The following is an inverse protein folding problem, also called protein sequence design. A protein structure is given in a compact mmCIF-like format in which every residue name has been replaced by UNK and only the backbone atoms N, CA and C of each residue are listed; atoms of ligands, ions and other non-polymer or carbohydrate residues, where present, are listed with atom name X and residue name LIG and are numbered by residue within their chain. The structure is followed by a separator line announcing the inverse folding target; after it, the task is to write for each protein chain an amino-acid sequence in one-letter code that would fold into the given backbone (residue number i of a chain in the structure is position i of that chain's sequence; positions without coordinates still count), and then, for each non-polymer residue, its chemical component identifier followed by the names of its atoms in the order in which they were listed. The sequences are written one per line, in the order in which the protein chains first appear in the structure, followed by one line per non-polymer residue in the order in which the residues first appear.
data_IF_787694000013
#
_entry.id   IF_787694000013
#
_cell.length_a   1.000
_cell.length_b   1.000
_cell.length_c   1.000
_cell.angle_alpha   90.00
_cell.angle_beta   90.00
_cell.angle_gamma   90.00
#
_symmetry.space_group_name_H-M   'P 1'
#
loop_
_entity.id
_entity.type
_entity.pdbx_description
1 polymer ?
#
# COMPACT_ATOMS: atom_id res chain seq x y z
N UNK A 1 12.28 16.68 -9.06
CA UNK A 1 11.65 15.52 -8.80
C UNK A 1 12.19 14.74 -7.48
N UNK A 2 13.68 15.13 -7.22
CA UNK A 2 13.87 14.31 -5.93
C UNK A 2 13.70 14.92 -4.43
N UNK A 3 13.65 16.44 -4.34
CA UNK A 3 13.38 17.40 -3.56
C UNK A 3 11.85 17.22 -3.30
N UNK A 4 11.28 17.00 -4.53
CA UNK A 4 9.66 16.64 -4.55
C UNK A 4 9.13 15.68 -4.23
N UNK A 5 10.28 14.74 -3.65
CA UNK A 5 9.64 13.01 -3.78
C UNK A 5 10.38 12.89 -1.78
N UNK A 6 11.31 14.13 -1.32
CA UNK A 6 11.64 13.51 -0.42
C UNK A 6 10.71 13.97 0.85
N UNK A 7 9.24 14.50 0.84
CA UNK A 7 8.84 14.45 1.84
C UNK A 7 7.75 13.36 2.30
N UNK A 8 7.74 12.33 0.98
CA UNK A 8 7.02 10.68 1.08
C UNK A 8 7.68 9.90 1.89
N UNK A 9 9.55 10.18 1.43
CA UNK A 9 10.12 8.68 2.36
C UNK A 9 10.24 9.56 3.84
N UNK A 10 10.17 10.67 4.10
CA UNK A 10 10.24 11.43 5.47
C UNK A 10 8.98 11.01 6.07
N UNK A 11 7.99 11.03 5.66
CA UNK A 11 6.39 10.87 6.05
C UNK A 11 7.00 9.38 6.77
N UNK A 12 7.13 7.99 5.46
CA UNK A 12 7.49 6.71 5.87
C UNK A 12 8.35 6.61 6.98
N UNK A 13 9.78 7.17 6.89
CA UNK A 13 10.63 7.33 8.38
C UNK A 13 9.60 7.46 9.53
N UNK A 14 9.12 9.06 9.61
CA UNK A 14 8.26 8.84 10.45
C UNK A 14 7.18 8.15 11.09
N UNK A 15 6.77 7.62 10.10
CA UNK A 15 5.46 6.65 10.76
C UNK A 15 5.97 4.96 10.94
N UNK A 16 7.23 4.70 10.03
CA UNK A 16 7.92 4.07 10.94
C UNK A 16 8.67 4.11 12.20
N UNK A 17 9.09 5.47 12.71
CA UNK A 17 9.20 5.40 13.91
C UNK A 17 8.32 5.54 14.95
N UNK A 18 7.10 6.21 14.48
CA UNK A 18 5.95 5.94 15.33
C UNK A 18 5.70 4.78 15.61
N UNK A 19 5.54 4.11 15.08
CA UNK A 19 5.34 2.59 15.09
C UNK A 19 6.39 1.73 15.60
N UNK A 20 7.32 1.87 15.62
CA UNK A 20 8.67 1.13 16.25
C UNK A 20 8.48 1.50 17.82
N UNK A 21 8.31 2.98 17.95
CA UNK A 21 8.25 3.32 19.74
C UNK A 21 6.59 2.74 19.83
N UNK A 22 5.45 2.87 19.59
CA UNK A 22 4.78 2.06 19.74
C UNK A 22 4.90 0.65 20.20
N UNK A 23 5.47 -0.30 19.40
CA UNK A 23 5.86 -1.60 19.13
C UNK A 23 6.57 -1.78 20.54
N UNK A 24 7.62 -0.90 21.22
CA UNK A 24 8.15 -1.06 22.76
C UNK A 24 7.16 -0.16 23.51
N UNK A 25 6.11 -0.23 23.83
CA UNK A 25 5.38 -0.27 24.73
C UNK A 25 4.71 -1.91 25.21
N UNK A 26 4.34 -1.16 26.51
CA UNK A 26 3.77 -2.79 27.07
C UNK A 26 2.62 -2.99 26.54
N UNK A 27 1.55 -2.14 26.19
CA UNK A 27 0.37 -2.21 25.52
C UNK A 27 -0.29 -1.78 24.20
N UNK A 28 -0.09 -3.15 23.46
CA UNK A 28 -0.49 -2.97 21.88
C UNK A 28 -1.75 -2.88 22.11
N UNK A 29 -2.65 -2.27 21.07
CA UNK A 29 -3.60 -2.43 20.46
C UNK A 29 -4.41 -3.80 19.71
N UNK A 30 -5.31 -4.29 19.77
CA UNK A 30 -5.78 -5.24 18.82
C UNK A 30 -5.53 -5.42 17.39
N UNK A 31 -5.34 -4.39 17.05
CA UNK A 31 -4.90 -3.89 15.10
C UNK A 31 -3.93 -2.67 15.29
N UNK A 32 -2.92 -3.00 15.15
CA UNK A 32 -2.09 -1.98 14.11
C UNK A 32 -2.03 -1.88 12.76
N UNK A 33 -2.43 -0.74 12.13
CA UNK A 33 -2.02 -0.76 10.81
C UNK A 33 -1.03 0.22 10.20
N UNK A 34 0.27 0.52 9.62
CA UNK A 34 1.10 1.45 9.00
C UNK A 34 0.70 1.73 7.54
N UNK A 35 0.87 2.99 7.06
CA UNK A 35 1.13 3.09 5.64
C UNK A 35 2.59 3.78 5.33
N UNK A 36 2.92 3.21 4.01
CA UNK A 36 4.75 3.22 3.29
C UNK A 36 4.06 4.00 1.94
N UNK A 37 4.08 5.10 1.80
CA UNK A 37 3.79 5.39 0.28
C UNK A 37 4.87 6.12 -0.25
N UNK A 38 6.70 5.93 -0.13
CA UNK A 38 6.88 6.20 -1.12
C UNK A 38 7.62 5.74 -1.91
N UNK A 39 7.10 3.94 -2.13
CA UNK A 39 6.90 3.49 -3.59
C UNK A 39 6.10 3.79 -4.62
N UNK A 40 5.42 4.21 -4.06
CA UNK A 40 3.91 4.66 -5.28
C UNK A 40 5.15 6.19 -5.53
N UNK A 41 4.94 7.35 -4.81
CA UNK A 41 5.46 8.08 -5.34
C UNK A 41 7.00 8.10 -6.33
N UNK A 42 8.20 7.25 -5.58
CA UNK A 42 8.90 7.19 -6.57
C UNK A 42 8.40 6.44 -8.20
N UNK A 43 7.63 5.43 -8.43
CA UNK A 43 7.24 4.98 -9.04
C UNK A 43 6.42 5.68 -10.36
N UNK A 44 5.61 6.78 -9.58
CA UNK A 44 5.50 8.21 -10.39
C UNK A 44 6.30 8.42 -11.29
N UNK A 45 7.67 9.47 -10.19
CA UNK A 45 8.40 9.76 -10.70
C UNK A 45 9.62 9.35 -11.53
N UNK A 46 9.84 8.04 -11.29
CA UNK A 46 11.62 7.60 -11.77
C UNK A 46 11.00 6.07 -12.34
N UNK A 47 10.26 5.82 -12.76
CA UNK A 47 9.53 4.69 -13.60
C UNK A 47 10.72 4.52 -14.61
N UNK A 48 10.65 5.56 -15.48
CA UNK A 48 11.27 5.98 -16.70
C UNK A 48 12.87 5.36 -16.27
N UNK A 49 13.39 5.79 -15.34
CA UNK A 49 14.62 5.61 -15.47
C UNK A 49 15.09 4.30 -14.69
N UNK A 50 13.95 3.36 -14.12
CA UNK A 50 14.21 2.06 -14.09
C UNK A 50 13.91 0.88 -14.96
N UNK A 51 13.37 1.68 -15.68
CA UNK A 51 12.75 0.76 -16.80
C UNK A 51 12.88 1.61 -18.36
N UNK A 52 14.32 1.82 -18.63
CA UNK A 52 14.09 3.28 -19.74
C UNK A 52 13.90 2.62 -21.00
N UNK A 53 14.10 0.91 -20.99
CA UNK A 53 13.65 0.66 -22.46
C UNK A 53 11.86 0.39 -22.65
N UNK A 54 11.21 0.96 -21.64
CA UNK A 54 9.41 0.58 -21.89
C UNK A 54 9.64 1.73 -22.65
N UNK A 55 10.17 3.11 -23.17
CA UNK A 55 10.13 4.49 -23.28
C UNK A 55 10.62 4.77 -24.88
N UNK A 56 10.21 5.31 -25.58
CA UNK A 56 11.06 5.78 -27.06
C UNK A 56 11.55 6.89 -26.66
N UNK A 57 11.35 7.97 -26.42
CA UNK A 57 12.25 9.13 -25.31
C UNK A 57 13.08 8.50 -24.38
N UNK A 58 14.25 7.92 -24.32
CA UNK A 58 15.17 7.08 -23.39
C UNK A 58 15.61 8.15 -22.59
N UNK A 59 15.65 8.25 -21.57
CA UNK A 59 16.33 8.70 -20.23
C UNK A 59 18.13 8.75 -20.99
N UNK A 60 19.22 9.80 -20.70
CA UNK A 60 20.72 9.31 -20.91
C UNK A 60 21.13 8.57 -20.06
N UNK A 61 21.99 8.10 -20.38
CA UNK A 61 22.99 6.86 -19.73
C UNK A 61 23.27 7.80 -18.31
N UNK A 62 23.56 9.01 -18.79
CA UNK A 62 24.29 9.65 -17.37
C UNK A 62 22.47 10.10 -16.14
N UNK A 63 21.68 10.32 -16.71
CA UNK A 63 20.70 10.11 -15.39
C UNK A 63 20.04 8.25 -15.31
N UNK A 64 19.94 7.84 -16.54
CA UNK A 64 20.13 5.83 -16.20
C UNK A 64 21.03 6.21 -14.80
N UNK A 65 22.37 6.23 -14.58
CA UNK A 65 23.07 6.03 -13.55
C UNK A 65 22.82 6.61 -12.42
N UNK A 66 22.31 7.76 -12.50
CA UNK A 66 22.28 8.65 -11.41
C UNK A 66 20.96 8.05 -10.71
N UNK A 67 19.61 7.68 -11.59
CA UNK A 67 18.11 7.57 -11.03
C UNK A 67 17.52 6.35 -11.38
N UNK A 68 18.56 5.22 -12.06
CA UNK A 68 17.55 4.12 -12.19
C UNK A 68 17.68 3.24 -11.07
N UNK A 69 18.65 3.03 -10.01
CA UNK A 69 18.24 2.87 -8.57
C UNK A 69 17.20 3.78 -7.55
N UNK A 70 16.48 4.43 -8.19
CA UNK A 70 15.78 5.01 -7.34
C UNK A 70 14.86 3.99 -6.28
N UNK A 71 14.09 3.48 -7.07
CA UNK A 71 13.22 2.91 -6.90
C UNK A 71 13.68 1.25 -6.17
N UNK A 72 14.34 0.57 -6.68
CA UNK A 72 15.18 -0.71 -5.90
C UNK A 72 15.48 -0.45 -5.23
N UNK A 73 16.40 0.83 -4.48
CA UNK A 73 17.08 1.45 -3.04
C UNK A 73 15.90 1.58 -2.31
N UNK A 74 14.53 2.03 -2.56
CA UNK A 74 13.86 2.32 -1.77
C UNK A 74 13.08 1.18 -1.34
N UNK A 75 13.04 0.35 -2.67
CA UNK A 75 12.35 -1.29 -1.94
C UNK A 75 13.54 -2.26 -0.80
N UNK A 76 14.75 -1.81 -0.74
CA UNK A 76 16.02 -2.24 0.11
C UNK A 76 15.38 -1.63 1.51
N UNK A 77 15.31 0.03 0.98
CA UNK A 77 14.38 0.32 2.48
C UNK A 77 13.49 -0.29 3.22
N UNK A 78 12.23 0.17 2.24
CA UNK A 78 11.10 -0.67 3.40
C UNK A 78 11.05 -2.02 3.35
N UNK A 79 11.99 -2.97 3.06
CA UNK A 79 12.54 -4.30 3.32
C UNK A 79 12.91 -4.39 4.51
N UNK A 80 14.07 -3.54 5.01
CA UNK A 80 14.75 -3.50 5.98
C UNK A 80 13.55 -2.96 7.12
N UNK A 81 13.28 -1.84 6.99
CA UNK A 81 12.00 -1.50 7.30
C UNK A 81 10.97 -2.17 8.01
N UNK A 82 10.34 -2.98 6.89
CA UNK A 82 9.80 -4.24 7.75
C UNK A 82 10.09 -5.31 8.36
N UNK A 83 11.60 -5.77 8.29
CA UNK A 83 12.58 -6.93 8.95
C UNK A 83 12.40 -5.99 10.40
N UNK A 84 12.54 -4.91 10.40
CA UNK A 84 13.00 -4.60 12.30
C UNK A 84 11.05 -4.51 12.68
N UNK A 85 10.58 -4.24 11.78
CA UNK A 85 8.71 -4.84 12.35
C UNK A 85 8.27 -5.89 12.81
N UNK A 86 8.64 -6.59 12.08
CA UNK A 86 8.62 -8.40 12.60
C UNK A 86 9.58 -8.69 13.22
N UNK A 87 10.70 -8.38 13.62
CA UNK A 87 11.89 -9.00 14.21
C UNK A 87 11.19 -7.66 15.90
N UNK A 88 10.28 -6.69 16.17
CA UNK A 88 9.96 -6.19 17.37
C UNK A 88 8.22 -6.61 17.94
N UNK A 89 7.49 -7.48 16.71
CA UNK A 89 6.14 -8.04 16.65
C UNK A 89 6.04 -9.25 17.86
N UNK A 90 5.07 -9.48 18.79
CA UNK A 90 4.90 -10.43 19.77
C UNK A 90 4.96 -11.65 18.98
N UNK A 91 5.28 -12.89 19.30
CA UNK A 91 4.81 -14.23 18.53
C UNK A 91 3.57 -14.71 18.08
N UNK A 92 2.61 -13.77 18.60
CA UNK A 92 1.14 -14.51 18.64
C UNK A 92 0.69 -13.32 17.15
N UNK A 93 1.50 -12.37 16.65
CA UNK A 93 0.65 -11.44 16.03
C UNK A 93 0.86 -11.83 14.48
N UNK A 94 -0.84 -11.52 13.99
CA UNK A 94 -1.01 -11.99 12.88
C UNK A 94 -0.50 -10.71 11.73
N UNK A 95 0.52 -10.99 11.02
CA UNK A 95 0.77 -9.97 9.69
C UNK A 95 0.21 -9.84 8.19
N UNK A 96 -0.22 -8.73 7.98
CA UNK A 96 -0.69 -8.48 6.55
C UNK A 96 0.57 -8.25 5.66
N UNK A 97 1.19 -7.79 5.24
CA UNK A 97 2.12 -6.81 3.95
C UNK A 97 1.17 -6.93 2.56
N UNK A 98 0.77 -6.06 2.34
CA UNK A 98 -0.43 -5.68 0.90
C UNK A 98 -0.58 -4.13 0.61
N UNK A 99 -0.42 -4.46 -0.72
CA UNK A 99 -0.02 -2.88 -1.53
C UNK A 99 -1.81 -2.94 -2.48
N UNK A 100 -2.32 -1.71 -2.60
CA UNK A 100 -3.55 -1.60 -3.15
C UNK A 100 -3.28 -1.89 -4.06
N UNK A 101 -2.26 -1.28 -5.27
CA UNK A 101 -2.19 -1.28 -6.30
C UNK A 101 -1.04 -1.86 -7.14
N UNK A 102 -0.55 -2.25 -8.06
CA UNK A 102 0.54 -2.11 -9.06
C UNK A 102 1.08 -1.11 -9.49
N UNK A 103 2.10 -0.81 -10.61
CA UNK A 103 2.93 0.26 -11.49
C UNK A 103 3.14 -0.05 -13.02
N UNK A 104 2.81 0.24 -13.82
CA UNK A 104 3.42 0.26 -14.97
C UNK A 104 3.63 1.50 -15.49
N UNK A 105 4.67 1.45 -16.48
CA UNK A 105 4.88 2.57 -17.11
C UNK A 105 3.38 3.19 -18.42
N UNK A 106 3.93 4.79 -18.11
CA UNK A 106 2.58 5.67 -18.85
C UNK A 106 3.34 6.16 -20.00
N UNK A 107 2.81 6.96 -20.83
CA UNK A 107 3.19 8.25 -21.82
C UNK A 107 4.30 7.53 -22.27
N UNK A 108 4.68 6.26 -22.75
CA UNK A 108 5.83 5.93 -23.25
C UNK A 108 6.18 6.46 -25.21
N UNK A 109 5.25 7.08 -25.76
CA UNK A 109 5.84 7.22 -26.99
C UNK A 109 5.40 8.96 -27.00
N UNK A 110 5.73 9.55 -25.78
CA UNK A 110 5.79 10.80 -26.12
C UNK A 110 7.37 11.44 -25.67
N UNK A 111 7.61 12.97 -26.05
CA UNK A 111 8.66 13.40 -25.21
C UNK A 111 8.52 13.30 -23.88
N UNK A 112 9.48 13.12 -23.01
CA UNK A 112 9.29 13.49 -21.83
C UNK A 112 9.11 14.60 -21.05
N UNK A 113 8.33 14.74 -20.29
CA UNK A 113 8.05 15.62 -19.32
C UNK A 113 8.58 15.45 -18.09
N UNK A 114 9.43 16.17 -17.35
CA UNK A 114 9.38 15.99 -15.24
C UNK A 114 8.53 16.39 -14.70
N UNK A 115 7.49 16.86 -15.32
CA UNK A 115 6.88 17.34 -14.63
C UNK A 115 5.26 16.63 -14.32
N UNK A 116 4.77 15.24 -15.16
CA UNK A 116 4.75 14.66 -15.64
C UNK A 116 5.11 12.98 -15.06
N UNK A 117 4.19 12.31 -14.68
CA UNK A 117 4.66 10.68 -14.04
C UNK A 117 4.54 9.70 -15.47
N UNK A 118 5.89 9.25 -14.91
CA UNK A 118 6.13 8.50 -15.78
C UNK A 118 5.46 6.74 -15.78
N UNK A 119 5.21 6.61 -14.50
CA UNK A 119 4.91 5.48 -14.22
C UNK A 119 3.20 5.54 -13.55
N UNK A 120 2.00 4.77 -13.70
CA UNK A 120 0.67 4.92 -12.97
C UNK A 120 -0.04 3.50 -12.56
N UNK A 121 -0.76 3.45 -12.17
CA UNK A 121 -1.99 1.90 -12.33
C UNK A 121 -2.52 2.09 -12.61
N UNK A 122 -3.39 2.57 -13.52
CA UNK A 122 -4.41 2.42 -14.74
C UNK A 122 -3.68 0.87 -15.27
N UNK A 123 -4.64 0.14 -14.90
CA UNK A 123 -4.25 -1.74 -16.29
C UNK A 123 -2.90 -2.35 -15.52
N UNK A 124 -2.40 -1.55 -14.75
CA UNK A 124 -0.70 -2.12 -14.19
C UNK A 124 -1.71 -4.03 -13.27
N UNK A 125 0.11 -4.48 -13.28
CA UNK A 125 -0.67 -6.15 -12.84
C UNK A 125 -0.93 -5.89 -11.53
N UNK A 126 -1.53 -6.74 -10.44
CA UNK A 126 -1.67 -7.04 -9.57
C UNK A 126 -1.15 -6.69 -8.72
N UNK A 127 -1.45 -5.81 -7.37
CA UNK A 127 -0.70 -5.25 -6.34
C UNK A 127 -0.24 -7.33 -5.60
N UNK A 128 0.79 -6.33 -4.43
CA UNK A 128 1.25 -7.91 -3.94
C UNK A 128 0.76 -7.53 -2.56
N UNK A 129 0.62 -9.46 -2.01
CA UNK A 129 0.06 -9.59 -0.41
C UNK A 129 0.59 -10.55 -0.52
N UNK A 130 0.82 -10.61 0.80
CA UNK A 130 1.58 -11.77 1.76
C UNK A 130 0.96 -11.53 3.30
N UNK A 131 0.93 -12.51 3.83
CA UNK A 131 0.35 -12.86 5.02
C UNK A 131 1.39 -13.93 6.03
N UNK A 132 1.30 -13.78 7.42
CA UNK A 132 2.17 -14.62 8.10
C UNK A 132 1.24 -14.55 9.71
N UNK A 133 1.91 -15.79 10.39
CA UNK A 133 1.29 -15.46 11.98
C UNK A 133 0.63 -16.97 12.35
N UNK A 134 0.49 -17.14 13.85
CA UNK A 134 -0.15 -18.20 14.04
C UNK A 134 -1.66 -19.04 13.80
N UNK A 135 -2.48 -17.58 13.13
CA UNK A 135 -3.20 -18.33 12.57
C UNK A 135 -3.67 -18.34 11.18
N UNK A 136 -2.68 -18.00 10.56
CA UNK A 136 -2.23 -18.19 8.80
C UNK A 136 -1.75 -19.34 8.59
N UNK A 137 -2.35 -20.28 7.66
CA UNK A 137 -1.47 -21.11 7.24
C UNK A 137 -1.00 -21.40 5.71
N UNK A 138 -0.15 -21.89 5.82
CA UNK A 138 0.58 -22.09 4.41
C UNK A 138 0.09 -22.47 3.44
N UNK A 139 -0.83 -21.39 2.64
CA UNK A 139 -1.25 -21.47 1.57
C UNK A 139 -0.31 -21.13 0.31
N UNK A 140 -0.23 -21.86 -0.41
CA UNK A 140 0.32 -22.01 -1.84
C UNK A 140 -0.66 -20.93 -2.92
N UNK A 141 -0.38 -19.59 -2.47
CA UNK A 141 -1.13 -18.91 -3.65
C UNK A 141 -0.98 -19.34 -4.73
N UNK A 142 -0.94 -19.60 -5.90
CA UNK A 142 -0.09 -19.31 -7.12
C UNK A 142 -0.32 -18.14 -7.56
N UNK A 143 0.80 -17.36 -8.52
CA UNK A 143 1.00 -16.46 -9.00
C UNK A 143 -0.10 -16.52 -9.98
N UNK A 144 -0.90 -15.26 -9.78
CA UNK A 144 -1.71 -14.93 -10.74
C UNK A 144 -1.23 -14.25 -12.58
N UNK A 145 -1.28 -15.24 -13.29
CA UNK A 145 -1.03 -14.92 -15.20
C UNK A 145 -1.42 -13.51 -15.30
N UNK A 146 -0.81 -12.68 -16.04
CA UNK A 146 -1.20 -11.83 -16.72
C UNK A 146 -2.77 -12.10 -17.61
N UNK A 147 -3.88 -11.34 -17.02
CA UNK A 147 -4.75 -11.81 -17.31
C UNK A 147 -5.88 -12.48 -16.89
N UNK A 148 -5.67 -13.39 -15.80
CA UNK A 148 -6.26 -14.13 -15.25
C UNK A 148 -6.50 -13.23 -13.74
N UNK A 149 -7.70 -13.72 -12.91
CA UNK A 149 -8.53 -13.09 -11.88
C UNK A 149 -7.79 -13.37 -10.97
N UNK A 150 -7.32 -12.02 -10.00
CA UNK A 150 -6.56 -12.44 -8.42
C UNK A 150 -7.14 -13.02 -7.79
N UNK A 151 -6.47 -13.90 -7.11
CA UNK A 151 -7.14 -14.81 -6.40
C UNK A 151 -7.70 -14.31 -5.13
N UNK A 152 -7.41 -12.89 -5.02
CA UNK A 152 -7.49 -12.27 -3.44
C UNK A 152 -8.18 -10.54 -4.34
N UNK A 153 -8.96 -9.76 -3.49
CA UNK A 153 -8.93 -8.43 -4.00
C UNK A 153 -8.67 -7.75 -2.88
N UNK A 154 -8.16 -6.39 -2.81
CA UNK A 154 -8.01 -5.47 -1.66
C UNK A 154 -9.21 -5.22 -0.80
N UNK A 155 -10.64 -5.66 -1.18
CA UNK A 155 -11.97 -5.91 -0.58
C UNK A 155 -11.94 -6.99 0.57
N UNK A 156 -11.14 -7.44 0.01
CA UNK A 156 -10.95 -8.67 0.96
C UNK A 156 -10.23 -8.72 2.26
N UNK A 157 -9.58 -8.13 2.41
CA UNK A 157 -8.54 -7.31 3.19
C UNK A 157 -9.13 -7.10 4.60
N UNK A 158 -9.99 -5.78 5.07
CA UNK A 158 -11.14 -5.94 6.00
C UNK A 158 -11.66 -6.77 6.14
N UNK A 159 -12.80 -7.77 5.62
CA UNK A 159 -13.38 -8.91 6.46
C UNK A 159 -12.36 -9.80 6.32
N UNK A 160 -11.02 -9.78 6.09
CA UNK A 160 -10.52 -11.19 6.83
C UNK A 160 -9.86 -10.94 8.31
N UNK A 161 -9.51 -9.80 8.31
CA UNK A 161 -8.80 -8.91 9.42
C UNK A 161 -9.74 -9.48 10.38
N UNK A 162 -11.33 -8.59 10.05
CA UNK A 162 -11.96 -8.69 10.95
C UNK A 162 -12.50 -10.27 11.89
N UNK A 163 -12.46 -11.03 11.19
CA UNK A 163 -12.54 -12.86 11.16
C UNK A 163 -11.58 -13.07 12.06
N UNK A 164 -10.42 -12.63 11.63
CA UNK A 164 -8.87 -12.62 12.55
C UNK A 164 -9.50 -12.39 14.52
N UNK A 165 -9.89 -11.13 14.34
CA UNK A 165 -10.36 -10.38 15.24
C UNK A 165 -11.69 -10.97 16.73
N UNK A 166 -11.86 -11.92 15.65
CA UNK A 166 -13.59 -12.66 15.84
C UNK A 166 -14.83 -11.67 15.75
N UNK A 167 -14.74 -10.63 14.72
CA UNK A 167 -15.55 -9.98 14.69
C UNK A 167 -16.19 -9.79 12.97
N UNK A 168 -17.42 -9.72 13.41
CA UNK A 168 -18.25 -9.72 12.02
C UNK A 168 -17.70 -9.22 11.09
N UNK A 169 -17.69 -9.62 9.90
CA UNK A 169 -18.08 -8.36 8.43
C UNK A 169 -18.90 -8.44 8.37
N UNK A 170 -19.62 -7.03 7.67
CA UNK A 170 -20.73 -6.63 7.64
C UNK A 170 -21.00 -6.68 6.24
N UNK A 171 -22.61 -6.80 5.68
CA UNK A 171 -22.92 -7.30 4.27
C UNK A 171 -22.40 -6.10 3.41
N UNK A 172 -22.30 -4.69 4.26
CA UNK A 172 -22.20 -3.29 2.96
C UNK A 172 -20.33 -4.02 2.32
N UNK A 173 -19.79 -4.52 2.83
CA UNK A 173 -18.42 -4.67 2.68
C UNK A 173 -18.39 -5.44 1.42
N UNK A 174 -17.88 -5.46 0.29
CA UNK A 174 -18.05 -5.93 -0.96
C UNK A 174 -17.22 -7.29 -0.99
N UNK A 175 -16.12 -7.35 0.28
CA UNK A 175 -15.56 -8.55 0.03
C UNK A 175 -15.81 -9.52 0.79
N UNK A 176 -14.77 -10.86 0.92
CA UNK A 176 -14.93 -11.89 1.71
C UNK A 176 -13.64 -12.39 2.34
N UNK A 177 -14.21 -13.28 3.24
CA UNK A 177 -12.89 -13.67 4.24
C UNK A 177 -12.21 -14.08 3.21
N UNK A 178 -10.71 -14.08 3.46
CA UNK A 178 -10.07 -15.47 3.24
C UNK A 178 -9.69 -16.73 3.47
N UNK A 179 -10.47 -17.90 3.49
CA UNK A 179 -10.73 -18.48 4.41
C UNK A 179 -9.40 -19.45 3.82
N UNK A 180 -9.24 -19.68 2.98
CA UNK A 180 -7.88 -20.37 1.80
C UNK A 180 -6.49 -20.05 2.73
N UNK A 181 -6.82 -18.76 3.34
CA UNK A 181 -5.01 -18.29 4.10
C UNK A 181 -5.28 -18.55 5.62
N UNK A 182 -6.55 -18.87 6.11
CA UNK A 182 -6.88 -18.87 7.55
C UNK A 182 -6.67 -20.64 8.16
N UNK A 183 -6.07 -20.57 9.49
CA UNK A 183 -5.90 -21.71 10.19
C UNK A 183 -6.90 -22.29 10.80
N UNK A 184 -7.26 -23.61 10.38
CA UNK A 184 -8.51 -24.73 10.70
C UNK A 184 -9.17 -24.53 12.08
N UNK A 185 -8.32 -23.57 13.29
CA UNK A 185 -8.81 -23.24 14.12
C UNK A 185 -9.90 -21.99 14.60
N UNK A 186 -9.59 -21.11 13.23
CA UNK A 186 -10.24 -19.70 13.15
C UNK A 186 -11.81 -19.54 13.27
N UNK A 187 -12.20 -19.10 13.85
CA UNK A 187 -13.92 -19.23 13.89
C UNK A 187 -14.09 -17.84 13.10
N UNK A 188 -14.60 -18.23 11.98
CA UNK A 188 -15.32 -16.48 11.58
C UNK A 188 -16.82 -16.33 11.82
N UNK A 189 -17.24 -15.36 11.94
CA UNK A 189 -18.38 -14.72 12.73
C UNK A 189 -19.54 -14.63 11.38
N UNK A 190 -21.06 -14.91 11.80
CA UNK A 190 -21.59 -14.89 11.19
C UNK A 190 -21.85 -13.11 10.43
N UNK A 191 -21.67 -13.00 9.48
CA UNK A 191 -22.10 -11.87 8.56
C UNK A 191 -23.03 -10.53 9.63
N UNK A 192 -23.01 -9.45 9.52
CA UNK A 192 -24.02 -8.61 10.09
C UNK A 192 -24.65 -7.15 9.06
N UNK A 193 -25.56 -6.64 9.07
CA UNK A 193 -26.20 -5.90 7.95
C UNK A 193 -25.40 -5.04 8.04
N UNK A 194 -24.78 -3.97 8.90
CA UNK A 194 -23.66 -2.99 8.81
C UNK A 194 -23.55 -2.49 10.28
N UNK A 195 -22.48 -2.28 9.71
CA UNK A 195 -21.56 -1.54 11.01
C UNK A 195 -22.08 0.01 11.29
N UNK A 196 -22.60 0.60 10.57
CA UNK A 196 -23.25 1.54 10.33
C UNK A 196 -24.50 1.80 10.47
N UNK A 197 -25.21 1.98 11.80
CA UNK A 197 -26.56 1.75 12.38
C UNK A 197 -27.34 3.22 12.07
N UNK A 198 -28.82 3.08 11.87
CA UNK A 198 -29.75 3.56 11.07
C UNK A 198 -29.50 5.13 12.20
N UNK A 199 -29.33 6.67 11.65
CA UNK A 199 -28.80 7.37 12.48
C UNK A 199 -27.28 7.64 12.67
N UNK A 200 -26.36 6.86 12.25
CA UNK A 200 -25.11 7.36 12.43
C UNK A 200 -24.86 8.22 11.65
N UNK A 201 -24.12 9.36 12.22
CA UNK A 201 -23.79 10.92 11.66
C UNK A 201 -22.10 10.49 11.49
N UNK A 202 -21.72 10.87 10.35
CA UNK A 202 -20.41 10.56 10.28
C UNK A 202 -19.68 11.72 10.93
N UNK A 203 -18.17 11.21 11.79
CA UNK A 203 -17.93 12.44 12.80
C UNK A 203 -17.57 13.58 11.76
N UNK A 204 -18.01 14.47 12.39
CA UNK A 204 -17.86 16.15 11.87
C UNK A 204 -16.87 16.54 11.15
N UNK A 205 -16.70 16.46 9.79
CA UNK A 205 -16.19 16.93 8.74
C UNK A 205 -14.81 17.23 9.63
N UNK A 206 -13.41 16.56 9.19
CA UNK A 206 -12.51 16.42 9.56
C UNK A 206 -11.66 18.09 9.66
N UNK A 207 -11.67 18.16 11.16
CA UNK A 207 -11.10 19.36 10.78
C UNK A 207 -10.11 20.22 9.70
N UNK A 208 -11.18 21.31 9.67
CA UNK A 208 -11.03 22.22 8.35
C UNK A 208 -9.00 22.35 8.45
N UNK A 209 -8.42 21.34 7.31
CA UNK A 209 -7.25 21.67 7.23
C UNK A 209 -7.09 23.00 6.82
N UNK A 210 -5.83 23.94 7.00
CA UNK A 210 -5.57 24.77 6.50
C UNK A 210 -5.32 24.75 4.71
N UNK A 211 -6.11 25.28 4.45
CA UNK A 211 -6.47 26.04 3.45
C UNK A 211 -5.08 25.59 2.51
N UNK A 212 -4.03 26.56 2.67
CA UNK A 212 -2.46 25.50 2.11
C UNK A 212 -2.24 24.67 1.78
N UNK A 213 -2.53 23.64 3.21
CA UNK A 213 -2.17 22.08 2.82
C UNK A 213 -3.17 21.25 1.98
N UNK A 214 -3.92 21.71 1.97
CA UNK A 214 -5.41 21.21 1.00
C UNK A 214 -4.99 20.98 -0.33
N UNK A 215 -4.52 22.61 -0.90
CA UNK A 215 -4.68 23.13 -1.80
C UNK A 215 -3.04 22.32 -2.63
N UNK A 216 -1.74 21.91 -1.48
CA UNK A 216 -0.61 21.66 -1.57
C UNK A 216 -1.43 19.89 -1.98
N UNK A 217 -2.04 19.56 -1.36
CA UNK A 217 -2.18 17.99 -1.15
C UNK A 217 -3.20 17.60 -2.40
N UNK A 218 -3.66 18.47 -2.90
CA UNK A 218 -4.79 18.91 -4.49
C UNK A 218 -3.48 18.55 -5.47
N UNK A 219 -2.54 19.83 -5.63
CA UNK A 219 -1.60 19.90 -6.20
C UNK A 219 -0.56 18.81 -6.69
N UNK A 220 0.06 18.08 -5.00
CA UNK A 220 0.39 16.42 -5.01
C UNK A 220 -0.62 15.36 -5.54
N UNK A 221 -1.83 15.00 -5.25
CA UNK A 221 -2.64 14.64 -5.87
C UNK A 221 -2.54 14.29 -7.66
N UNK A 222 -2.76 15.42 -7.94
CA UNK A 222 -2.70 16.16 -9.49
C UNK A 222 -1.23 15.82 -10.27
N UNK A 223 -0.08 15.80 -9.58
CA UNK A 223 1.19 15.71 -10.11
C UNK A 223 1.59 14.23 -9.83
N UNK A 224 0.99 13.33 -9.18
CA UNK A 224 0.92 11.65 -9.38
C UNK A 224 0.04 11.85 -10.13
N UNK A 225 -1.10 12.05 -10.44
CA UNK A 225 -2.13 11.68 -11.68
C UNK A 225 -3.17 10.89 -11.25
N UNK A 226 -3.56 11.08 -9.60
CA UNK A 226 -4.81 10.81 -9.06
C UNK A 226 -6.04 11.55 -9.40
N UNK A 227 -5.33 13.07 -9.38
CA UNK A 227 -7.08 13.95 -10.44
C UNK A 227 -6.65 14.20 -11.58
N UNK A 228 -7.68 14.86 -12.55
CA UNK A 228 -7.93 14.96 -13.78
C UNK A 228 -7.77 16.64 -13.92
#
# INVERSE_FOLDING_TARGET
MIEESRWALRADAAYFEVLMRLLATRSLPDLVAVYFGGADVLGHRFWRYAFPDQYRDRPTHAEIKALGHTISGYYRVLDSMIGSILAALPAEANVFVVSDHGMRAIRRSRRFDRALPSGAHQGAPPAFFAAMGPDITRATIRPVASGERPAASVFDVAPTVLALLGLPASEDMPGRVLEEILADGVVIPARIASYTPHGWRPPAPQLARPKAAEQERLMQLRSLGYLQ
#
